data_IF_998260496567
#
_entry.id   IF_998260496567
#
_cell.length_a   1.000
_cell.length_b   1.000
_cell.length_c   1.000
_cell.angle_alpha   90.00
_cell.angle_beta   90.00
_cell.angle_gamma   90.00
#
_symmetry.space_group_name_H-M   'P 1'
#
loop_
_entity.id
_entity.type
_entity.pdbx_description
1 polymer ?
#
# COMPACT_ATOMS: atom_id res chain seq x y z
N UNK A 1 16.56 -49.24 12.04
CA UNK A 1 16.28 -48.04 11.29
C UNK A 1 15.31 -47.71 11.94
N UNK A 2 15.15 -46.28 12.55
CA UNK A 2 14.14 -46.07 13.15
C UNK A 2 13.26 -45.03 11.85
N UNK A 3 12.17 -45.42 12.20
CA UNK A 3 10.96 -44.51 11.33
C UNK A 3 11.23 -42.98 12.08
N UNK A 4 11.67 -41.93 11.67
CA UNK A 4 11.25 -40.61 11.71
C UNK A 4 10.08 -39.44 11.34
N UNK A 5 9.48 -40.38 10.97
CA UNK A 5 7.95 -39.81 10.48
C UNK A 5 6.93 -40.54 10.54
N UNK A 6 5.74 -39.86 11.15
CA UNK A 6 4.64 -40.73 10.93
C UNK A 6 4.10 -41.00 9.61
N UNK A 7 2.78 -41.79 9.76
CA UNK A 7 2.10 -41.92 8.25
C UNK A 7 1.40 -40.45 7.75
N UNK A 8 1.54 -39.63 8.43
CA UNK A 8 0.92 -38.73 7.65
C UNK A 8 1.78 -37.50 7.48
N UNK A 9 3.06 -38.09 7.18
CA UNK A 9 4.27 -36.82 7.13
C UNK A 9 5.23 -36.13 7.97
N UNK A 10 4.49 -36.56 8.83
CA UNK A 10 4.71 -35.28 10.38
C UNK A 10 6.18 -36.07 11.03
N UNK A 11 6.81 -35.29 11.69
CA UNK A 11 8.00 -35.38 12.55
C UNK A 11 7.31 -36.25 13.34
N UNK A 12 7.96 -37.43 13.99
CA UNK A 12 7.73 -38.07 14.96
C UNK A 12 8.45 -37.38 16.51
N UNK A 13 7.37 -37.29 17.95
CA UNK A 13 7.53 -37.05 18.97
C UNK A 13 9.54 -37.31 19.65
N UNK A 14 10.29 -35.97 19.67
CA UNK A 14 11.10 -36.71 19.82
C UNK A 14 12.78 -36.64 18.11
N UNK A 15 12.06 -36.29 17.46
CA UNK A 15 12.96 -35.75 16.32
C UNK A 15 13.08 -34.28 16.17
N UNK A 16 14.68 -34.07 15.99
CA UNK A 16 14.79 -32.56 15.84
C UNK A 16 14.10 -31.95 14.53
N UNK A 17 13.41 -32.47 14.08
CA UNK A 17 12.74 -31.70 12.90
C UNK A 17 14.41 -31.39 11.49
N UNK A 18 13.66 -31.34 10.53
CA UNK A 18 14.87 -30.60 9.45
C UNK A 18 15.00 -29.29 9.63
N UNK A 19 16.28 -28.83 9.09
CA UNK A 19 16.59 -27.44 9.13
C UNK A 19 15.45 -26.75 8.11
N UNK A 20 14.15 -25.59 9.00
CA UNK A 20 13.18 -25.27 8.22
C UNK A 20 14.32 -23.84 6.83
N UNK A 21 13.33 -23.96 6.24
CA UNK A 21 13.54 -23.01 4.80
C UNK A 21 14.31 -21.71 5.35
N UNK A 22 15.35 -22.20 4.90
CA UNK A 22 16.59 -20.85 5.10
C UNK A 22 15.80 -18.95 5.03
N UNK A 23 15.88 -18.28 5.86
CA UNK A 23 15.27 -16.90 5.49
C UNK A 23 15.97 -15.97 4.90
N UNK A 24 14.87 -15.19 4.00
CA UNK A 24 15.48 -13.71 3.44
C UNK A 24 16.52 -13.72 2.59
N UNK A 25 17.49 -13.87 2.13
CA UNK A 25 18.87 -13.75 1.82
C UNK A 25 18.57 -13.41 0.19
N UNK A 26 17.32 -14.46 0.01
CA UNK A 26 17.36 -14.41 -1.84
C UNK A 26 16.29 -12.83 -1.97
N UNK A 27 15.46 -12.09 -0.38
CA UNK A 27 14.79 -11.05 -0.78
C UNK A 27 15.38 -10.01 -0.74
N UNK A 28 16.81 -9.87 -0.26
CA UNK A 28 17.52 -8.50 -0.28
C UNK A 28 18.40 -8.57 -1.56
N UNK A 29 18.70 -9.28 -2.04
CA UNK A 29 19.29 -9.66 -3.01
C UNK A 29 18.22 -8.66 -4.44
N UNK A 30 16.97 -9.28 -4.65
CA UNK A 30 16.03 -9.16 -5.32
C UNK A 30 15.98 -7.55 -5.58
N UNK A 31 16.02 -6.83 -3.95
CA UNK A 31 15.84 -5.43 -3.91
C UNK A 31 17.16 -5.02 -4.06
N UNK A 32 18.03 -5.03 -3.49
CA UNK A 32 19.41 -4.47 -4.60
C UNK A 32 19.19 -4.41 -5.71
N UNK A 33 18.96 -5.48 -6.45
CA UNK A 33 18.89 -5.45 -8.01
C UNK A 33 18.62 -4.21 -8.56
N UNK A 34 17.06 -4.50 -7.89
CA UNK A 34 15.89 -3.39 -8.26
C UNK A 34 16.67 -2.21 -7.86
N UNK A 35 17.14 -1.35 -7.08
CA UNK A 35 17.65 -0.40 -6.49
C UNK A 35 18.71 -0.09 -7.50
N UNK A 36 19.62 -0.87 -7.78
CA UNK A 36 20.83 -0.82 -8.76
C UNK A 36 20.24 -0.07 -10.12
N UNK A 37 19.04 -1.30 -10.38
CA UNK A 37 18.57 -0.64 -12.09
C UNK A 37 17.75 0.39 -12.23
N UNK A 38 16.82 0.88 -11.55
CA UNK A 38 16.46 2.64 -11.15
C UNK A 38 17.40 3.17 -11.21
N UNK A 39 17.78 3.92 -12.31
CA UNK A 39 18.73 5.29 -12.13
C UNK A 39 17.17 6.67 -11.87
N UNK A 40 17.98 7.60 -11.48
CA UNK A 40 17.05 8.97 -11.05
C UNK A 40 16.67 9.28 -12.42
N UNK A 41 17.30 9.12 -13.34
CA UNK A 41 16.32 9.53 -14.93
C UNK A 41 14.90 8.56 -15.15
N UNK A 42 15.17 7.76 -14.70
CA UNK A 42 14.11 6.35 -14.90
C UNK A 42 12.83 7.07 -13.60
N UNK A 43 13.12 7.26 -12.89
CA UNK A 43 12.36 7.79 -11.24
C UNK A 43 11.84 9.41 -11.69
N UNK A 44 12.42 10.04 -12.31
CA UNK A 44 11.82 11.06 -12.91
C UNK A 44 11.15 10.94 -13.50
N UNK A 45 11.20 9.94 -14.52
CA UNK A 45 10.09 9.42 -16.10
C UNK A 45 8.92 9.49 -14.96
N UNK A 46 9.07 8.61 -14.02
CA UNK A 46 8.13 7.52 -13.62
C UNK A 46 6.85 8.78 -12.39
N UNK A 47 7.78 9.92 -11.68
CA UNK A 47 7.13 10.80 -11.22
C UNK A 47 6.14 11.81 -12.25
N UNK A 48 7.13 12.47 -13.26
CA UNK A 48 6.31 13.16 -14.23
C UNK A 48 5.08 12.44 -14.74
N UNK A 49 5.18 11.28 -15.13
CA UNK A 49 3.79 10.25 -15.54
C UNK A 49 2.82 10.08 -14.70
N UNK A 50 3.11 10.17 -12.87
CA UNK A 50 1.69 10.39 -12.06
C UNK A 50 1.62 11.77 -11.82
N UNK A 51 2.28 12.56 -12.35
CA UNK A 51 1.68 14.20 -11.78
C UNK A 51 0.96 14.45 -13.43
N UNK A 52 0.99 14.27 -14.51
CA UNK A 52 0.19 14.07 -15.45
C UNK A 52 -1.47 13.75 -14.92
N UNK A 53 -1.28 12.30 -14.66
CA UNK A 53 -2.48 11.71 -14.28
C UNK A 53 -2.99 11.94 -13.11
N UNK A 54 -2.11 12.53 -12.30
CA UNK A 54 -2.82 13.49 -11.05
C UNK A 54 -3.60 14.44 -11.66
N UNK A 55 -3.28 15.32 -12.26
CA UNK A 55 -3.85 16.29 -13.43
C UNK A 55 -5.42 15.80 -13.96
N UNK A 56 -4.68 14.81 -14.45
CA UNK A 56 -5.95 14.44 -15.57
C UNK A 56 -7.52 14.03 -14.59
N UNK A 57 -7.26 13.12 -13.18
CA UNK A 57 -8.10 13.19 -12.26
C UNK A 57 -8.19 12.08 -11.53
N UNK A 58 -7.08 11.09 -11.52
CA UNK A 58 -6.52 10.42 -10.76
C UNK A 58 -6.23 10.15 -9.50
N UNK A 59 -7.52 9.98 -8.55
CA UNK A 59 -7.33 10.29 -6.91
C UNK A 59 -6.14 9.44 -6.63
N UNK A 60 -5.50 7.61 -6.85
CA UNK A 60 -4.45 7.25 -6.77
C UNK A 60 -3.48 7.82 -6.90
N UNK A 61 -3.55 8.35 -8.37
CA UNK A 61 -1.90 9.15 -8.37
C UNK A 61 -1.68 10.37 -7.33
N UNK A 62 -2.87 11.21 -6.85
CA UNK A 62 -2.94 12.28 -6.49
C UNK A 62 -2.81 11.94 -4.85
N UNK A 63 -3.35 10.45 -3.68
CA UNK A 63 -3.16 10.03 -2.89
C UNK A 63 -1.33 9.50 -2.77
N UNK A 64 -1.07 9.13 -3.85
CA UNK A 64 0.41 8.36 -3.99
C UNK A 64 1.44 9.60 -3.88
N UNK A 65 1.20 10.53 -4.08
CA UNK A 65 2.43 12.13 -4.58
C UNK A 65 1.95 13.03 -3.39
N UNK A 66 0.71 13.21 -2.49
CA UNK A 66 0.55 13.72 -1.31
C UNK A 66 1.14 12.67 -0.27
N UNK A 67 1.11 11.75 -0.15
CA UNK A 67 2.20 10.84 0.86
C UNK A 67 3.29 11.25 1.00
N UNK A 68 4.21 11.05 -0.39
CA UNK A 68 5.22 11.30 -0.24
C UNK A 68 6.09 12.95 -0.14
N UNK A 69 4.70 14.03 -0.07
CA UNK A 69 5.20 15.56 -0.23
C UNK A 69 4.64 15.74 0.85
N UNK A 70 3.73 15.27 1.43
CA UNK A 70 3.39 15.92 2.64
C UNK A 70 3.70 14.79 3.87
N UNK A 71 4.08 14.08 3.51
CA UNK A 71 4.18 12.81 4.60
C UNK A 71 3.01 12.18 4.95
N UNK A 72 3.03 10.48 5.11
CA UNK A 72 2.01 9.69 5.91
C UNK A 72 1.25 10.36 7.47
N UNK A 73 2.60 10.51 8.23
CA UNK A 73 2.23 11.13 9.14
C UNK A 73 1.84 12.59 9.77
N UNK A 74 1.04 13.38 10.13
CA UNK A 74 1.15 14.69 10.24
C UNK A 74 2.21 14.79 11.59
N UNK A 75 3.05 15.67 11.15
CA UNK A 75 4.27 16.01 12.04
C UNK A 75 3.78 16.06 13.39
N UNK A 76 4.11 15.01 14.43
CA UNK A 76 4.24 15.32 16.07
C UNK A 76 4.73 16.86 16.44
N UNK A 77 3.02 17.90 16.46
CA UNK A 77 3.06 19.20 16.78
C UNK A 77 4.63 19.31 18.14
N UNK A 78 5.58 19.59 17.96
CA UNK A 78 6.56 20.93 18.25
C UNK A 78 6.24 21.87 17.95
N UNK A 79 5.33 23.18 18.07
CA UNK A 79 5.10 24.39 17.64
C UNK A 79 5.90 25.15 16.75
N UNK A 80 5.43 25.30 15.62
CA UNK A 80 5.46 26.30 15.16
C UNK A 80 4.34 26.43 13.98
N UNK A 81 3.24 27.41 15.01
CA UNK A 81 1.86 27.43 14.29
C UNK A 81 1.72 29.21 13.72
N UNK A 82 2.84 29.25 12.11
CA UNK A 82 1.86 30.07 11.28
C UNK A 82 0.75 30.19 11.15
N UNK A 83 -0.36 31.31 11.36
CA UNK A 83 -1.92 31.06 10.76
C UNK A 83 -2.28 30.84 9.61
N UNK A 84 -2.10 29.34 9.26
CA UNK A 84 -2.41 29.09 7.94
C UNK A 84 -3.83 29.82 7.35
N UNK A 85 -3.77 30.41 6.24
CA UNK A 85 -4.73 30.39 5.74
C UNK A 85 -5.95 29.34 5.10
N UNK A 86 -7.46 29.65 5.79
CA UNK A 86 -8.06 28.39 5.28
C UNK A 86 -8.36 28.65 4.01
N UNK A 87 -7.58 28.08 2.47
CA UNK A 87 -8.19 27.67 1.78
C UNK A 87 -9.30 26.81 1.58
N UNK A 88 -10.35 27.42 1.27
CA UNK A 88 -11.49 26.35 1.00
C UNK A 88 -11.61 26.03 -0.20
N UNK A 89 -10.70 24.85 -0.55
CA UNK A 89 -10.71 24.14 -1.55
C UNK A 89 -12.43 23.76 -2.16
N UNK A 90 -13.36 24.43 -2.57
CA UNK A 90 -14.67 23.90 -3.37
C UNK A 90 -13.99 22.44 -3.92
N UNK A 91 -14.28 21.28 -3.32
CA UNK A 91 -14.17 20.09 -3.77
C UNK A 91 -15.45 19.69 -4.31
N UNK A 92 -15.78 20.22 -5.96
CA UNK A 92 -17.14 19.57 -7.00
C UNK A 92 -17.25 18.31 -6.12
N UNK A 93 -18.45 17.96 -5.63
CA UNK A 93 -18.82 16.41 -5.23
C UNK A 93 -18.73 15.77 -6.40
N UNK A 94 -18.30 14.81 -6.74
CA UNK A 94 -17.63 14.11 -7.11
C UNK A 94 -18.61 12.75 -7.68
N UNK A 95 -19.96 13.42 -7.56
CA UNK A 95 -20.44 12.20 -8.11
C UNK A 95 -21.33 11.23 -7.20
N UNK A 96 -20.75 10.93 -6.38
CA UNK A 96 -20.14 9.22 -5.80
C UNK A 96 -21.26 9.28 -4.73
N UNK A 97 -21.88 9.93 -4.54
CA UNK A 97 -22.98 9.27 -3.83
C UNK A 97 -23.68 7.72 -2.94
N UNK A 98 -24.27 7.92 -2.77
CA UNK A 98 -24.64 6.23 -2.04
C UNK A 98 -25.48 5.45 -3.39
N UNK A 99 -25.29 4.24 -4.06
CA UNK A 99 -26.07 3.77 -4.86
C UNK A 99 -27.52 3.96 -4.58
N UNK A 100 -28.10 4.13 -5.29
CA UNK A 100 -29.80 4.05 -5.09
C UNK A 100 -30.71 2.88 -5.99
N UNK A 101 -31.49 2.40 -5.51
CA UNK A 101 -32.26 2.01 -6.41
C UNK A 101 -32.88 2.34 -7.60
N UNK A 102 -33.73 2.06 -8.37
CA UNK A 102 -34.80 2.21 -9.27
C UNK A 102 -35.96 3.40 -8.70
N UNK A 103 -36.44 3.29 -7.35
CA UNK A 103 -37.23 4.56 -6.35
C UNK A 103 -36.08 5.05 -5.50
N UNK A 104 -34.75 5.62 -5.48
CA UNK A 104 -34.26 6.52 -5.32
C UNK A 104 -33.93 6.21 -3.68
N UNK A 105 -33.90 4.91 -3.13
CA UNK A 105 -33.57 4.50 -1.75
C UNK A 105 -32.06 4.14 -2.08
N UNK A 106 -31.01 4.48 -0.95
CA UNK A 106 -29.74 3.83 -0.19
C UNK A 106 -29.80 2.42 -0.41
N UNK A 107 -29.01 1.89 -0.98
CA UNK A 107 -28.99 0.42 -1.12
C UNK A 107 -28.27 -0.10 0.48
N UNK A 108 -28.66 -0.68 1.35
CA UNK A 108 -28.08 -1.03 2.21
C UNK A 108 -26.81 -1.72 2.06
N UNK A 109 -25.34 -1.55 1.99
CA UNK A 109 -24.54 -2.42 2.14
C UNK A 109 -24.37 -3.92 2.89
N UNK A 110 -24.56 -4.85 2.39
CA UNK A 110 -24.81 -6.31 3.07
C UNK A 110 -23.36 -6.81 3.61
N UNK A 111 -22.96 -6.84 4.27
CA UNK A 111 -21.17 -7.13 4.81
C UNK A 111 -21.13 -9.06 4.44
N UNK A 112 -20.81 -9.51 3.37
CA UNK A 112 -20.55 -10.59 3.02
C UNK A 112 -20.56 -11.69 4.75
N UNK A 113 -21.37 -12.88 4.27
CA UNK A 113 -21.21 -14.23 4.95
C UNK A 113 -19.89 -14.66 4.72
#
# INVERSE_FOLDING_TARGET
MARDRSNNGRFLKGNPGGPGRPRRAVEADYLAAITNRVTLEDWQEVVGRAIEDAKKGDARARDWLSRYLVGVDPPESEDQQEPLRTVIINCPDNGRGPKRDADGNVIPHTPGV
#
